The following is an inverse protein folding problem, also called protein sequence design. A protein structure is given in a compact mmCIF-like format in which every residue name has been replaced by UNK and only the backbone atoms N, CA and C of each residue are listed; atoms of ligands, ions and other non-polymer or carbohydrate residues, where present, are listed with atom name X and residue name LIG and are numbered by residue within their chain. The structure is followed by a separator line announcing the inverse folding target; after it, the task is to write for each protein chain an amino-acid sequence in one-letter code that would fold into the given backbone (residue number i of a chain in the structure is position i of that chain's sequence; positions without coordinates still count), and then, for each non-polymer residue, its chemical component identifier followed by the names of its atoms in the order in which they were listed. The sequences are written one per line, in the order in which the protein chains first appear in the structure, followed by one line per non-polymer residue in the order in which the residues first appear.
data_IF_453215262655
#
_entry.id   IF_453215262655
#
_cell.length_a   1.000
_cell.length_b   1.000
_cell.length_c   1.000
_cell.angle_alpha   90.00
_cell.angle_beta   90.00
_cell.angle_gamma   90.00
#
_symmetry.space_group_name_H-M   'P 1'
#
loop_
_entity.id
_entity.type
_entity.pdbx_description
1 polymer ?
#
# COMPACT_ATOMS: atom_id res chain seq x y z
N UNK A 1 15.54 5.89 2.29
CA UNK A 1 14.06 5.99 2.94
C UNK A 1 13.37 5.40 1.24
N UNK A 2 13.15 4.28 0.98
CA UNK A 2 12.76 4.14 -0.52
C UNK A 2 11.00 4.78 -0.52
N UNK A 3 10.39 5.08 -0.99
CA UNK A 3 8.90 5.87 -1.72
C UNK A 3 7.85 4.53 -1.56
N UNK A 4 8.82 3.39 -1.92
CA UNK A 4 7.60 1.97 -1.31
C UNK A 4 7.48 1.21 -0.10
N UNK A 5 8.97 1.77 0.79
CA UNK A 5 8.58 2.25 2.50
C UNK A 5 7.26 2.90 3.25
N UNK A 6 7.65 4.26 2.27
CA UNK A 6 6.09 5.09 2.92
C UNK A 6 4.77 4.64 2.34
N UNK A 7 4.65 4.04 1.46
CA UNK A 7 3.48 3.57 0.48
C UNK A 7 3.15 2.40 1.91
N UNK A 8 4.09 1.11 1.74
CA UNK A 8 3.91 0.21 2.47
C UNK A 8 3.03 0.74 3.91
N UNK A 9 4.00 1.73 4.66
CA UNK A 9 3.46 2.44 5.86
C UNK A 9 1.85 2.98 5.88
N UNK A 10 1.70 3.59 4.80
CA UNK A 10 0.75 4.29 5.02
C UNK A 10 -0.63 3.15 4.52
N UNK A 11 -0.41 2.12 3.36
CA UNK A 11 -1.38 0.74 3.15
C UNK A 11 -1.23 0.04 4.83
N UNK A 12 -0.38 -0.24 5.58
CA UNK A 12 -0.38 -0.97 6.87
C UNK A 12 -1.50 -0.48 8.07
N UNK A 13 -1.32 1.22 8.10
CA UNK A 13 -1.95 1.70 8.61
C UNK A 13 -3.36 2.12 8.35
N UNK A 14 -3.83 1.95 7.11
CA UNK A 14 -5.08 1.81 6.78
C UNK A 14 -5.77 0.76 6.52
N UNK A 15 -4.90 -0.21 6.92
CA UNK A 15 -5.68 -1.23 6.62
C UNK A 15 -6.34 -2.19 8.42
N UNK A 16 -5.22 -1.26 9.14
CA UNK A 16 -5.28 -1.46 10.79
C UNK A 16 -6.36 -0.67 10.98
N UNK A 17 -6.34 0.32 9.99
CA UNK A 17 -7.91 1.39 10.79
C UNK A 17 -8.80 0.89 10.27
N UNK A 18 -9.30 -0.46 9.34
CA UNK A 18 -10.22 -0.34 9.07
C UNK A 18 -10.66 -1.84 9.20
N UNK A 19 -10.13 -2.57 10.26
CA UNK A 19 -10.44 -3.36 10.31
C UNK A 19 -10.92 -3.84 11.80
N UNK A 20 -11.69 -4.72 11.95
CA UNK A 20 -12.44 -4.95 13.50
C UNK A 20 -11.60 -5.82 14.43
N UNK A 21 -10.99 -5.16 15.30
CA UNK A 21 -9.94 -5.01 16.22
C UNK A 21 -8.43 -4.35 15.90
N UNK A 22 -8.45 -3.34 15.36
CA UNK A 22 -7.49 -2.27 15.21
C UNK A 22 -7.56 -1.14 16.56
N UNK A 23 -7.13 -0.79 17.38
CA UNK A 23 -6.73 -0.25 18.64
C UNK A 23 -6.03 0.08 18.67
N UNK A 24 -5.69 1.36 17.79
CA UNK A 24 -4.94 2.38 17.73
C UNK A 24 -5.30 3.66 16.18
N UNK A 25 -7.05 3.99 16.82
CA UNK A 25 -7.41 5.55 16.10
C UNK A 25 -6.61 6.70 16.58
N UNK A 26 -5.79 6.77 17.35
CA UNK A 26 -5.38 7.88 18.38
C UNK A 26 -3.67 8.18 17.67
N UNK A 27 -2.58 7.89 16.56
CA UNK A 27 -1.88 8.64 15.81
C UNK A 27 -1.63 9.18 14.64
N UNK A 28 -1.76 8.77 13.71
CA UNK A 28 -1.77 8.87 12.30
C UNK A 28 -2.94 9.19 11.51
N UNK A 29 -3.86 10.08 11.72
CA UNK A 29 -5.07 10.59 10.54
C UNK A 29 -6.19 9.46 10.03
N UNK A 30 -7.17 10.16 9.79
CA UNK A 30 -8.37 9.03 9.50
C UNK A 30 -8.01 8.66 8.17
N UNK A 31 -8.73 7.35 7.95
CA UNK A 31 -8.85 6.74 6.71
C UNK A 31 -8.51 7.19 5.08
N UNK A 32 -9.32 8.78 5.21
CA UNK A 32 -9.63 9.56 3.68
C UNK A 32 -7.90 10.09 4.09
N UNK A 33 -7.07 10.46 4.75
CA UNK A 33 -5.89 10.95 4.93
C UNK A 33 -4.61 10.06 4.34
N UNK A 34 -4.83 8.50 4.34
CA UNK A 34 -4.00 7.48 4.15
C UNK A 34 -4.24 7.36 2.44
N UNK A 35 -5.59 7.58 2.59
CA UNK A 35 -6.05 7.28 1.19
C UNK A 35 -5.64 8.60 -0.04
N UNK A 36 -5.23 9.56 0.53
CA UNK A 36 -4.67 10.68 0.17
C UNK A 36 -3.26 10.50 0.20
N UNK A 37 -2.54 10.12 0.86
CA UNK A 37 -1.22 9.99 0.95
C UNK A 37 -1.01 8.66 0.22
N UNK A 38 -1.58 7.37 -0.19
CA UNK A 38 -1.49 6.32 -1.20
C UNK A 38 -1.60 6.99 -2.60
N UNK A 39 -2.71 8.29 -2.92
CA UNK A 39 -3.09 8.70 -3.74
C UNK A 39 -1.41 9.24 -4.36
N UNK A 40 -1.23 10.26 -3.49
CA UNK A 40 -0.25 11.30 -3.72
C UNK A 40 1.34 10.20 -3.82
N UNK A 41 1.65 9.46 -3.16
CA UNK A 41 2.18 8.09 -3.26
C UNK A 41 2.61 7.51 -4.61
N UNK A 42 1.16 6.98 -5.09
CA UNK A 42 0.85 6.65 -6.57
C UNK A 42 1.28 7.33 -7.50
N UNK A 43 1.23 8.75 -7.47
CA UNK A 43 1.60 9.91 -8.86
C UNK A 43 3.23 9.75 -8.50
N UNK A 44 3.97 10.12 -7.54
CA UNK A 44 5.12 9.98 -7.00
C UNK A 44 6.12 9.20 -7.57
N UNK A 45 5.07 7.71 -7.36
CA UNK A 45 6.49 6.74 -7.94
C UNK A 45 6.17 6.69 -9.11
N UNK A 46 4.92 7.24 -10.24
CA UNK A 46 4.60 6.83 -11.26
C UNK A 46 5.45 6.06 -12.15
N UNK A 47 5.98 6.26 -13.10
CA UNK A 47 6.99 5.07 -13.52
C UNK A 47 8.28 4.44 -12.88
N UNK A 48 8.33 5.04 -11.76
CA UNK A 48 9.59 3.91 -11.01
C UNK A 48 8.47 3.03 -10.13
N UNK A 49 7.16 3.10 -10.52
CA UNK A 49 6.33 1.85 -9.48
C UNK A 49 6.69 0.67 -10.50
N UNK A 50 6.62 -0.61 -9.66
CA UNK A 50 6.45 -1.42 -10.36
C UNK A 50 5.02 -1.99 -11.32
N UNK A 51 4.98 -2.40 -11.94
CA UNK A 51 3.53 -2.59 -12.99
C UNK A 51 2.88 -2.78 -12.11
N UNK A 52 3.04 -4.34 -11.93
CA UNK A 52 2.09 -5.34 -10.30
C UNK A 52 1.63 -4.25 -9.60
N UNK A 53 2.54 -3.83 -8.43
CA UNK A 53 1.98 -2.52 -8.11
C UNK A 53 1.16 -1.73 -7.94
N UNK A 54 1.49 -0.63 -8.78
CA UNK A 54 0.54 0.19 -10.02
C UNK A 54 -1.00 -0.80 -10.44
N UNK A 55 -1.27 -1.62 -10.85
CA UNK A 55 -2.75 -2.49 -10.81
C UNK A 55 -3.09 -2.88 -9.64
N UNK A 56 -2.45 -3.15 -8.78
CA UNK A 56 -3.16 -3.43 -7.08
C UNK A 56 -3.62 -2.23 -6.84
N UNK A 57 -2.87 -1.15 -6.86
CA UNK A 57 -3.56 0.06 -6.78
C UNK A 57 -5.18 0.70 -7.43
N UNK A 58 -4.83 0.52 -8.85
CA UNK A 58 -5.82 0.74 -9.36
C UNK A 58 -7.07 0.10 -9.49
N UNK A 59 -7.09 -1.23 -9.26
CA UNK A 59 -8.51 -2.27 -8.77
C UNK A 59 -8.45 -2.26 -7.23
N UNK A 60 -8.06 -1.35 -6.57
CA UNK A 60 -7.85 -0.77 -4.88
C UNK A 60 -7.78 -1.94 -4.48
N UNK A 61 -6.93 -2.91 -4.68
CA UNK A 61 -6.56 -4.15 -4.11
C UNK A 61 -5.16 -3.72 -3.06
N UNK A 62 -5.58 -2.99 -1.55
CA UNK A 62 -4.72 -2.86 -0.62
C UNK A 62 -3.79 -3.65 -0.19
N UNK A 63 -4.43 -4.57 0.07
CA UNK A 63 -4.05 -6.35 0.94
C UNK A 63 -2.98 -6.72 -0.77
N UNK A 64 -3.43 -6.92 -1.51
CA UNK A 64 -2.53 -7.37 -2.19
C UNK A 64 -1.10 -6.48 -2.77
N UNK A 65 -1.51 -4.96 -2.98
CA UNK A 65 -0.52 -4.29 -2.85
C UNK A 65 0.87 -4.12 -1.30
N UNK A 66 0.33 -4.05 -0.42
CA UNK A 66 1.06 -4.93 0.66
C UNK A 66 1.28 -5.96 0.86
N UNK A 67 1.12 -7.25 0.52
CA UNK A 67 1.45 -8.14 0.39
C UNK A 67 2.58 -8.51 -1.22
N UNK A 68 2.49 -7.29 -2.29
CA UNK A 68 3.49 -7.44 -2.69
C UNK A 68 4.43 -6.63 -2.50
N UNK A 69 4.84 -6.01 -1.45
CA UNK A 69 5.58 -4.68 -0.73
C UNK A 69 6.32 -5.46 0.36
N UNK A 70 5.83 -6.39 0.78
CA UNK A 70 6.30 -7.39 2.17
C UNK A 70 6.93 -8.51 1.17
N UNK A 71 6.83 -8.61 -0.03
CA UNK A 71 7.48 -9.81 -0.55
C UNK A 71 6.88 -11.41 -0.38
N UNK A 72 4.88 -11.00 0.10
CA UNK A 72 4.20 -12.27 0.46
C UNK A 72 3.59 -12.88 -0.97
N UNK A 73 3.63 -11.59 -1.95
CA UNK A 73 2.77 -12.49 -2.95
C UNK A 73 3.87 -13.30 -3.75
N UNK A 74 2.97 -14.43 -3.75
CA UNK A 74 3.49 -15.58 -4.12
C UNK A 74 3.25 -15.51 -6.25
N UNK A 75 2.87 -14.29 -6.37
CA UNK A 75 3.13 -14.09 -8.18
C UNK A 75 4.33 -13.91 -8.39
N UNK A 76 5.12 -13.39 -8.00
CA UNK A 76 6.77 -13.19 -8.12
C UNK A 76 7.00 -14.22 -8.29
N UNK A 77 6.43 -15.52 -8.82
CA UNK A 77 7.60 -16.40 -9.38
C UNK A 77 7.83 -15.49 -11.10
N UNK A 78 9.49 -15.73 -10.73
CA UNK A 78 10.20 -15.17 -12.00
C UNK A 78 9.53 -16.02 -12.72
N UNK A 79 8.70 -15.99 -13.99
CA UNK A 79 8.63 -16.58 -15.18
C UNK A 79 10.08 -16.74 -16.01
N UNK A 80 10.80 -17.37 -15.33
CA UNK A 80 11.73 -17.98 -16.33
C UNK A 80 11.31 -19.27 -17.39
#
# INVERSE_FOLDING_TARGET
MTKLDDLHGALSGMLTSILPGGAQAGKNGSLADYLRKIDRLRVELGDEAPPMLAHYLEKRSYVKALDFLEGRDETVKPNC
#
